data_IF_273797906948
#
_entry.id   IF_273797906948
#
_cell.length_a   1.000
_cell.length_b   1.000
_cell.length_c   1.000
_cell.angle_alpha   90.00
_cell.angle_beta   90.00
_cell.angle_gamma   90.00
#
_symmetry.space_group_name_H-M   'P 1'
#
loop_
_entity.id
_entity.type
_entity.pdbx_description
1 polymer ?
#
# COMPACT_ATOMS: atom_id res chain seq x y z
N UNK A 1 37.59 -6.67 9.46
CA UNK A 1 37.73 -5.30 8.89
C UNK A 1 36.16 -4.66 10.22
N UNK A 2 36.64 -3.74 10.65
CA UNK A 2 35.50 -3.57 11.74
C UNK A 2 34.56 -2.41 11.35
N UNK A 3 32.70 -2.73 11.37
CA UNK A 3 32.29 -1.92 10.64
C UNK A 3 32.60 -0.63 11.86
N UNK A 4 31.79 0.60 10.66
CA UNK A 4 31.56 1.76 11.44
C UNK A 4 30.81 1.93 12.83
N UNK A 5 30.88 2.90 13.77
CA UNK A 5 30.06 2.91 15.00
C UNK A 5 28.96 3.12 14.57
N UNK A 6 28.02 3.98 13.51
CA UNK A 6 26.74 3.93 13.52
C UNK A 6 26.54 2.77 12.43
N UNK A 7 26.85 1.92 12.06
CA UNK A 7 26.48 0.28 11.68
C UNK A 7 26.43 -0.58 12.50
N UNK A 8 27.23 -0.32 13.64
CA UNK A 8 27.67 -1.43 14.59
C UNK A 8 26.29 -2.77 14.31
N UNK A 9 25.65 -1.62 15.39
CA UNK A 9 23.81 -2.52 15.54
C UNK A 9 22.86 -3.02 14.37
N UNK A 10 23.86 -2.65 12.91
CA UNK A 10 23.28 -3.52 11.73
C UNK A 10 24.28 -4.99 11.60
N UNK A 11 24.81 -5.30 12.20
CA UNK A 11 25.65 -6.23 12.38
C UNK A 11 25.13 -7.57 12.12
N UNK A 12 25.05 -8.18 10.98
CA UNK A 12 24.51 -9.99 11.02
C UNK A 12 25.56 -10.64 11.16
N UNK A 13 26.30 -10.49 10.80
CA UNK A 13 27.77 -11.29 11.18
C UNK A 13 28.96 -11.55 10.68
N UNK A 14 29.51 -12.20 10.30
CA UNK A 14 30.53 -12.85 9.39
C UNK A 14 30.53 -14.28 8.41
N UNK A 15 30.73 -13.41 6.88
CA UNK A 15 30.46 -14.37 6.17
C UNK A 15 31.77 -15.71 6.26
N UNK A 16 31.61 -17.12 6.60
CA UNK A 16 32.20 -17.88 6.55
C UNK A 16 32.78 -18.85 4.96
N UNK A 17 32.27 -18.46 4.42
CA UNK A 17 32.43 -19.18 3.17
C UNK A 17 31.83 -19.16 1.60
N UNK A 18 32.12 -18.88 0.66
CA UNK A 18 31.36 -18.22 -0.33
C UNK A 18 32.17 -16.89 -1.21
N UNK A 19 32.31 -16.29 -1.99
CA UNK A 19 32.61 -15.27 -2.92
C UNK A 19 33.03 -14.15 -1.51
N UNK A 20 32.41 -13.66 -0.51
CA UNK A 20 32.18 -13.18 0.69
C UNK A 20 33.03 -13.06 1.98
N UNK A 21 33.66 -14.72 1.92
CA UNK A 21 34.06 -15.11 2.99
C UNK A 21 35.18 -14.23 3.61
N UNK A 22 34.84 -13.97 5.12
CA UNK A 22 35.93 -13.64 5.73
C UNK A 22 35.27 -12.11 6.10
N UNK A 23 34.53 -11.86 5.40
CA UNK A 23 34.07 -10.07 5.12
C UNK A 23 32.76 -9.98 6.49
N UNK A 24 32.29 -8.95 7.22
CA UNK A 24 31.58 -8.33 7.86
C UNK A 24 30.47 -8.19 6.89
N UNK A 25 29.06 -8.93 7.35
CA UNK A 25 27.90 -8.72 7.16
C UNK A 25 26.95 -7.94 7.94
N UNK A 26 26.43 -7.03 7.60
CA UNK A 26 25.25 -5.97 7.70
C UNK A 26 24.25 -5.71 7.40
N UNK A 27 23.26 -4.95 7.67
CA UNK A 27 21.76 -4.75 7.52
C UNK A 27 21.78 -3.55 6.20
N UNK A 28 21.81 -3.55 5.02
CA UNK A 28 22.43 -2.57 4.09
C UNK A 28 21.82 -1.04 4.14
N UNK A 29 20.05 -1.41 4.76
CA UNK A 29 19.09 -0.63 4.80
C UNK A 29 19.58 0.76 5.97
N UNK A 30 20.23 0.00 6.73
CA UNK A 30 21.20 1.25 8.09
C UNK A 30 22.21 2.26 7.73
N UNK A 31 22.47 1.59 6.18
CA UNK A 31 23.46 2.62 5.84
C UNK A 31 22.72 3.52 4.85
N UNK A 32 22.90 4.93 4.89
CA UNK A 32 22.44 6.07 3.99
C UNK A 32 23.02 5.64 2.69
N UNK A 33 24.05 5.26 1.89
CA UNK A 33 24.97 5.31 0.71
C UNK A 33 23.88 3.82 -0.12
N UNK A 34 23.74 3.16 0.68
CA UNK A 34 22.74 2.18 -0.04
C UNK A 34 21.36 2.44 0.17
N UNK A 35 21.15 3.14 0.81
CA UNK A 35 19.73 3.95 0.37
C UNK A 35 19.62 5.04 -0.87
N UNK A 36 20.79 5.70 -0.88
CA UNK A 36 20.95 6.63 -1.95
C UNK A 36 20.96 5.61 -3.86
N UNK A 37 22.05 4.70 -3.11
CA UNK A 37 22.19 3.83 -4.21
C UNK A 37 21.29 2.85 -5.14
N UNK A 38 19.89 2.81 -4.24
CA UNK A 38 18.79 2.03 -4.21
C UNK A 38 17.70 2.91 -4.74
N UNK A 39 17.81 4.15 -4.59
CA UNK A 39 17.57 5.50 -5.38
C UNK A 39 17.58 5.57 -6.45
N UNK A 40 18.84 5.59 -6.76
CA UNK A 40 19.75 5.87 -7.90
C UNK A 40 19.07 5.23 -9.15
N UNK A 41 19.24 3.56 -8.99
CA UNK A 41 18.75 2.24 -9.36
C UNK A 41 17.21 2.19 -9.99
N UNK A 42 16.65 2.45 -8.65
CA UNK A 42 14.48 3.33 -9.35
C UNK A 42 14.57 4.04 -10.54
N UNK A 43 15.81 5.01 -10.48
CA UNK A 43 15.79 6.48 -11.78
C UNK A 43 15.95 5.46 -12.77
N UNK A 44 16.75 4.21 -13.19
CA UNK A 44 16.89 4.09 -14.08
C UNK A 44 16.27 2.62 -14.18
N UNK A 45 15.33 2.55 -15.40
CA UNK A 45 14.43 0.74 -15.26
C UNK A 45 15.81 0.33 -15.84
N UNK A 46 15.66 -1.23 -15.99
CA UNK A 46 15.83 -2.40 -16.75
C UNK A 46 16.94 -3.23 -16.00
N UNK A 47 17.54 -4.27 -16.21
CA UNK A 47 18.38 -5.37 -15.03
C UNK A 47 19.18 -5.00 -14.52
N UNK A 48 19.50 -5.41 -13.15
CA UNK A 48 21.10 -5.27 -12.60
C UNK A 48 20.97 -6.34 -11.81
N UNK A 49 21.86 -7.53 -12.83
CA UNK A 49 21.85 -8.80 -12.13
C UNK A 49 21.02 -9.49 -12.41
N UNK A 50 20.13 -10.20 -11.24
CA UNK A 50 19.03 -11.00 -11.04
C UNK A 50 17.36 -10.22 -10.93
N UNK A 51 17.93 -8.50 -10.56
CA UNK A 51 16.95 -7.59 -10.66
C UNK A 51 16.37 -6.90 -11.73
N UNK A 52 15.07 -6.86 -11.58
CA UNK A 52 14.56 -6.24 -13.00
C UNK A 52 14.14 -5.07 -11.76
N UNK A 53 14.06 -3.71 -12.57
CA UNK A 53 13.78 -2.51 -12.21
C UNK A 53 12.79 -1.13 -13.08
N UNK A 54 11.89 -1.50 -12.22
CA UNK A 54 10.72 -0.91 -13.14
C UNK A 54 10.27 0.56 -12.54
N UNK A 55 10.03 1.48 -13.61
CA UNK A 55 9.70 3.17 -13.38
C UNK A 55 8.61 3.90 -14.01
N UNK A 56 7.27 3.83 -13.33
CA UNK A 56 5.87 4.29 -14.06
C UNK A 56 6.17 5.58 -14.36
N UNK A 57 6.82 6.40 -13.74
CA UNK A 57 6.76 8.17 -13.55
C UNK A 57 8.55 8.76 -13.15
N UNK A 58 8.68 9.41 -13.76
CA UNK A 58 9.87 10.29 -13.27
C UNK A 58 10.28 10.59 -11.63
N UNK A 59 11.14 10.07 -11.22
CA UNK A 59 11.75 10.86 -9.95
C UNK A 59 12.85 11.55 -9.81
N UNK A 60 12.82 12.50 -9.35
CA UNK A 60 13.23 14.01 -8.74
C UNK A 60 14.83 13.21 -8.15
N UNK A 61 15.81 14.21 -8.51
CA UNK A 61 16.95 14.32 -8.37
C UNK A 61 17.24 14.72 -6.94
N UNK A 62 18.35 14.81 -6.08
CA UNK A 62 18.77 15.05 -5.01
C UNK A 62 17.72 14.81 -3.99
N UNK A 63 17.70 13.71 -3.94
CA UNK A 63 16.48 13.28 -2.62
C UNK A 63 17.46 12.18 -1.69
N UNK A 64 17.73 12.57 -0.25
CA UNK A 64 18.22 11.76 0.66
C UNK A 64 17.13 10.70 1.02
N UNK A 65 17.65 9.32 1.44
CA UNK A 65 17.06 8.69 2.29
C UNK A 65 17.26 8.41 3.60
N UNK A 66 16.12 8.18 4.50
CA UNK A 66 16.24 7.90 6.11
C UNK A 66 14.97 6.71 6.19
N UNK A 67 16.06 5.69 6.93
CA UNK A 67 15.28 4.77 7.22
C UNK A 67 14.25 5.09 8.36
N UNK A 68 13.00 4.81 8.51
CA UNK A 68 12.11 4.80 9.33
C UNK A 68 11.62 3.73 10.24
N UNK A 69 11.65 3.49 11.39
CA UNK A 69 12.14 2.81 12.70
C UNK A 69 10.57 2.08 12.75
N UNK A 70 9.16 2.34 12.33
CA UNK A 70 7.74 2.26 12.26
C UNK A 70 7.87 1.55 11.40
N UNK A 71 7.47 0.26 11.13
CA UNK A 71 6.29 -0.78 10.83
C UNK A 71 6.72 -2.37 10.89
N UNK A 72 5.86 -3.05 11.20
CA UNK A 72 6.26 -4.65 11.45
C UNK A 72 6.44 -5.73 10.76
N UNK A 73 6.34 -5.14 9.23
CA UNK A 73 5.95 -6.56 8.55
C UNK A 73 7.06 -5.71 7.14
N UNK A 74 7.78 -4.99 7.08
CA UNK A 74 8.46 -4.58 6.47
C UNK A 74 9.59 -3.56 6.73
N UNK A 75 10.78 -3.38 5.86
CA UNK A 75 11.67 -1.99 5.84
C UNK A 75 11.30 -0.60 5.03
N UNK A 76 11.61 0.60 5.96
CA UNK A 76 10.66 1.36 4.67
C UNK A 76 11.79 2.52 4.84
N UNK A 77 12.30 2.84 3.93
CA UNK A 77 12.80 4.16 3.57
C UNK A 77 12.13 5.57 3.24
N UNK A 78 12.40 6.26 3.93
CA UNK A 78 12.03 7.70 3.20
C UNK A 78 12.77 8.38 2.26
N UNK A 79 12.63 8.99 1.01
CA UNK A 79 13.12 9.65 0.55
C UNK A 79 12.95 11.20 0.42
N UNK A 80 13.50 12.62 0.67
CA UNK A 80 13.04 13.80 1.12
C UNK A 80 14.02 14.56 0.31
N UNK A 81 14.15 16.23 0.28
CA UNK A 81 15.43 16.47 0.22
C UNK A 81 16.23 16.65 1.73
N UNK A 82 17.91 17.37 0.96
CA UNK A 82 18.67 17.08 2.05
C UNK A 82 18.45 17.19 3.43
N UNK A 83 17.37 18.52 4.26
CA UNK A 83 16.90 18.89 5.00
C UNK A 83 16.30 17.71 5.75
N UNK A 84 15.77 16.52 5.48
CA UNK A 84 14.54 15.59 5.34
C UNK A 84 13.27 16.54 5.47
N UNK A 85 12.98 17.22 4.78
CA UNK A 85 12.12 19.07 5.39
C UNK A 85 11.72 19.13 3.47
N UNK A 86 10.86 18.00 2.88
CA UNK A 86 10.55 18.12 1.59
C UNK A 86 9.82 19.73 1.12
N UNK A 87 10.41 20.34 0.55
CA UNK A 87 9.48 21.15 -0.77
C UNK A 87 9.04 20.76 -0.98
N UNK A 88 7.55 21.05 -0.63
CA UNK A 88 6.03 20.66 -2.08
C UNK A 88 6.18 19.34 -2.41
N UNK A 89 5.59 18.65 -1.96
CA UNK A 89 5.27 17.20 -2.87
C UNK A 89 5.98 16.21 -3.51
N UNK A 90 7.39 16.06 -3.26
CA UNK A 90 8.51 15.79 -3.61
C UNK A 90 9.24 14.47 -2.52
N UNK A 91 8.25 13.88 -2.00
CA UNK A 91 8.83 13.12 -0.83
C UNK A 91 8.24 11.41 -1.26
N UNK A 92 8.92 10.83 -0.93
CA UNK A 92 8.89 8.98 -1.56
C UNK A 92 8.75 8.17 -0.15
N UNK A 93 7.98 7.15 -0.25
CA UNK A 93 8.43 6.09 0.54
C UNK A 93 9.06 4.61 -0.37
N UNK A 94 9.98 3.70 -0.08
CA UNK A 94 10.38 2.53 -0.54
C UNK A 94 9.94 1.80 0.38
N UNK A 95 8.82 0.61 0.31
CA UNK A 95 9.26 -0.62 1.21
C UNK A 95 9.31 -1.41 0.62
N UNK A 96 10.66 -1.69 1.25
CA UNK A 96 11.28 -3.60 1.35
C UNK A 96 10.83 -4.04 1.85
N UNK A 97 10.08 -5.56 0.90
CA UNK A 97 9.10 -6.33 1.32
C UNK A 97 10.56 -7.40 1.75
N UNK A 98 9.80 -7.89 3.54
CA UNK A 98 10.99 -8.78 3.72
C UNK A 98 10.12 -9.96 4.05
N UNK A 99 8.77 -10.29 3.71
CA UNK A 99 8.44 -11.30 3.27
C UNK A 99 7.68 -11.77 1.81
N UNK A 100 8.75 -11.95 0.88
CA UNK A 100 8.19 -12.95 -0.51
C UNK A 100 7.70 -13.61 -0.85
N UNK A 101 7.39 -13.88 -1.78
CA UNK A 101 6.35 -14.86 -2.42
C UNK A 101 6.39 -14.54 -3.77
N UNK A 102 6.27 -15.87 -4.70
CA UNK A 102 5.75 -15.90 -6.02
C UNK A 102 4.33 -15.39 -6.50
N UNK A 103 4.54 -14.48 -7.20
CA UNK A 103 3.14 -13.60 -7.80
C UNK A 103 3.09 -12.16 -7.45
N UNK A 104 1.91 -11.43 -8.35
CA UNK A 104 1.79 -9.77 -7.86
C UNK A 104 1.72 -9.90 -6.39
N UNK A 105 2.89 -8.80 -5.54
CA UNK A 105 2.33 -8.43 -4.68
C UNK A 105 1.19 -7.81 -4.46
N UNK A 106 0.28 -7.22 -3.65
CA UNK A 106 -0.84 -6.40 -3.36
C UNK A 106 -0.69 -5.00 -2.99
N UNK A 107 0.63 -4.82 -2.19
CA UNK A 107 1.17 -3.92 -1.87
C UNK A 107 1.77 -2.78 -3.74
N UNK A 108 1.60 -3.90 -4.80
CA UNK A 108 2.30 -3.28 -5.93
C UNK A 108 1.11 -3.81 -7.31
N UNK A 109 0.25 -4.62 -7.03
CA UNK A 109 -1.26 -4.86 -7.93
C UNK A 109 -2.16 -3.68 -7.59
N UNK A 110 -2.64 -3.77 -6.28
CA UNK A 110 -3.74 -3.21 -6.38
C UNK A 110 -3.60 -1.69 -6.34
N UNK A 111 -2.68 -1.14 -5.76
CA UNK A 111 -2.61 0.40 -6.08
C UNK A 111 -2.11 0.78 -7.64
N UNK A 112 -1.47 -0.32 -8.18
CA UNK A 112 -1.55 0.13 -9.61
C UNK A 112 -3.29 -0.10 -10.46
N UNK A 113 -3.52 -0.75 -10.05
CA UNK A 113 -5.28 -0.91 -10.54
C UNK A 113 -6.09 -0.02 -10.25
N UNK A 114 -5.74 0.45 -9.00
CA UNK A 114 -6.59 2.06 -8.81
C UNK A 114 -5.87 3.10 -9.37
N UNK A 115 -5.09 3.16 -9.65
CA UNK A 115 -4.51 4.21 -10.57
C UNK A 115 -5.08 4.57 -11.72
N UNK A 116 -5.15 3.42 -12.73
CA UNK A 116 -5.48 2.97 -13.61
C UNK A 116 -7.08 3.45 -13.61
N UNK A 117 -7.41 3.43 -13.04
CA UNK A 117 -9.06 3.56 -13.04
C UNK A 117 -9.13 4.81 -12.23
N UNK A 118 -8.39 5.93 -11.95
CA UNK A 118 -7.82 6.96 -11.91
C UNK A 118 -8.63 6.95 -10.23
N UNK A 119 -8.31 6.34 -9.52
CA UNK A 119 -8.77 6.58 -7.95
C UNK A 119 -7.27 6.90 -7.19
N UNK A 120 -7.51 8.57 -6.61
CA UNK A 120 -6.70 9.27 -6.20
C UNK A 120 -6.30 8.52 -4.66
N UNK A 121 -7.05 8.02 -4.03
CA UNK A 121 -7.18 7.35 -2.65
C UNK A 121 -6.02 6.89 -2.47
N UNK A 122 -5.39 6.57 -3.13
CA UNK A 122 -4.36 5.53 -2.80
C UNK A 122 -2.93 6.06 -3.60
N UNK A 123 -2.15 6.39 -3.03
CA UNK A 123 -0.94 6.60 -3.42
C UNK A 123 -0.17 6.03 -5.10
N UNK A 124 -0.45 6.42 -5.93
CA UNK A 124 0.17 5.17 -7.09
C UNK A 124 1.78 4.77 -7.01
N UNK A 125 2.34 3.54 -6.94
CA UNK A 125 3.39 3.20 -7.26
C UNK A 125 4.22 3.74 -8.49
N UNK A 126 5.45 4.46 -8.47
CA UNK A 126 6.57 5.10 -9.23
C UNK A 126 7.63 4.09 -9.36
N UNK A 127 7.95 4.11 -9.15
CA UNK A 127 8.92 2.89 -9.50
C UNK A 127 8.90 1.19 -8.26
N UNK A 128 9.82 0.04 -8.74
CA UNK A 128 9.48 -0.84 -7.83
C UNK A 128 10.66 -1.71 -8.85
N UNK A 129 11.15 -2.77 -8.14
CA UNK A 129 11.67 -3.89 -8.34
C UNK A 129 11.54 -5.13 -8.17
N UNK A 130 11.65 -6.35 -8.83
CA UNK A 130 12.10 -7.44 -9.09
C UNK A 130 12.80 -8.70 -9.24
N UNK A 131 12.59 -9.91 -8.85
CA UNK A 131 13.54 -10.78 -9.30
C UNK A 131 12.82 -12.44 -9.73
N UNK A 132 13.35 -12.71 -10.63
CA UNK A 132 12.53 -14.26 -10.85
C UNK A 132 12.48 -15.03 -9.73
N UNK A 133 11.40 -15.96 -9.48
CA UNK A 133 11.50 -17.06 -8.44
C UNK A 133 12.81 -18.06 -9.01
N UNK A 134 13.76 -18.16 -8.34
CA UNK A 134 14.71 -18.94 -7.70
C UNK A 134 14.28 -20.75 -8.44
N UNK A 135 13.31 -20.65 -7.92
CA UNK A 135 12.28 -22.35 -8.01
C UNK A 135 12.08 -22.80 -9.45
N UNK A 136 12.19 -21.45 -10.76
CA UNK A 136 12.37 -21.87 -11.68
C UNK A 136 10.47 -21.55 -11.93
N UNK A 137 9.34 -21.01 -11.55
CA UNK A 137 7.88 -20.70 -11.77
C UNK A 137 8.68 -19.97 -13.32
N UNK A 138 7.23 -19.39 -13.65
CA UNK A 138 7.37 -18.08 -14.55
C UNK A 138 6.94 -16.85 -13.46
N UNK A 139 6.62 -17.10 -12.23
CA UNK A 139 6.42 -15.64 -11.14
C UNK A 139 7.35 -14.67 -11.40
N UNK A 140 7.19 -13.77 -11.14
CA UNK A 140 8.08 -12.77 -10.20
C UNK A 140 7.64 -12.71 -8.55
N UNK A 141 9.02 -12.32 -8.12
CA UNK A 141 9.37 -11.75 -6.80
C UNK A 141 9.27 -10.48 -6.65
N UNK A 142 8.22 -9.46 -6.22
CA UNK A 142 8.13 -8.42 -5.72
C UNK A 142 8.98 -8.09 -4.56
N UNK A 143 9.96 -7.23 -4.28
CA UNK A 143 10.84 -7.23 -3.28
C UNK A 143 11.04 -5.78 -2.92
N UNK A 144 10.19 -4.36 -4.02
CA UNK A 144 10.47 -3.67 -3.43
C UNK A 144 9.48 -1.93 -4.15
N UNK A 145 8.58 -1.03 -3.32
CA UNK A 145 7.66 -0.41 -4.32
C UNK A 145 8.23 0.89 -3.57
N UNK A 146 7.98 1.90 -4.41
CA UNK A 146 8.70 3.15 -4.39
C UNK A 146 7.26 3.79 -4.44
N UNK A 147 6.60 4.84 -3.85
CA UNK A 147 5.25 5.23 -3.49
C UNK A 147 5.75 6.66 -3.29
N UNK A 148 4.63 7.75 -3.57
CA UNK A 148 4.33 8.62 -2.75
C UNK A 148 4.03 9.09 -1.15
N UNK A 149 5.19 10.02 -0.74
CA UNK A 149 4.77 9.78 0.83
C UNK A 149 4.13 11.14 1.14
N UNK A 150 2.93 10.22 1.60
CA UNK A 150 2.20 11.61 2.52
C UNK A 150 2.71 12.44 3.52
N UNK A 151 3.15 13.51 3.40
CA UNK A 151 3.79 14.15 4.61
C UNK A 151 2.78 14.73 5.58
N UNK A 152 2.67 15.23 6.31
CA UNK A 152 1.61 15.94 7.61
C UNK A 152 0.14 15.22 7.32
N UNK A 153 0.14 13.80 6.78
CA UNK A 153 -0.88 12.71 7.06
C UNK A 153 -0.76 12.66 8.51
N UNK A 154 -1.99 12.49 9.06
CA UNK A 154 -1.87 12.12 10.40
C UNK A 154 -2.67 10.44 10.66
N UNK A 155 -2.49 9.69 11.64
CA UNK A 155 -2.60 7.81 11.21
C UNK A 155 -4.16 8.41 11.83
N UNK A 156 -5.07 7.35 11.20
CA UNK A 156 -6.82 7.76 11.51
C UNK A 156 -6.79 7.28 12.77
N UNK A 157 -6.08 5.98 13.58
CA UNK A 157 -6.49 5.57 14.75
C UNK A 157 -6.25 6.89 15.77
N UNK A 158 -4.85 7.58 16.11
CA UNK A 158 -4.58 8.56 16.91
C UNK A 158 -5.56 9.65 16.52
N UNK A 159 -5.98 9.79 15.70
CA UNK A 159 -7.02 11.35 14.92
C UNK A 159 -7.95 10.68 15.99
N UNK A 160 -8.69 9.60 15.77
CA UNK A 160 -9.92 9.07 16.22
C UNK A 160 -9.89 9.39 17.88
N UNK A 161 -8.62 8.52 18.68
CA UNK A 161 -7.93 8.47 20.09
C UNK A 161 -8.05 10.11 20.62
N UNK A 162 -7.43 10.95 19.44
CA UNK A 162 -7.38 12.25 20.29
C UNK A 162 -9.21 12.75 20.06
N UNK A 163 -9.55 12.44 19.65
CA UNK A 163 -10.89 12.57 19.68
C UNK A 163 -11.68 12.43 21.11
N UNK A 164 -11.67 11.17 20.81
CA UNK A 164 -12.22 10.56 22.09
C UNK A 164 -11.87 11.11 23.40
N UNK A 165 -10.40 11.26 23.83
CA UNK A 165 -9.66 12.21 24.58
C UNK A 165 -10.09 13.50 24.94
N UNK A 166 -10.84 14.24 24.20
CA UNK A 166 -11.20 15.60 23.84
C UNK A 166 -12.59 15.72 23.84
N UNK A 167 -13.14 14.45 24.00
CA UNK A 167 -15.08 14.61 24.83
C UNK A 167 -15.68 14.99 23.48
N UNK A 168 -14.76 15.09 22.03
CA UNK A 168 -15.15 15.77 20.44
C UNK A 168 -15.97 14.92 20.21
N UNK A 169 -17.26 15.34 19.47
CA UNK A 169 -17.42 14.31 17.94
C UNK A 169 -16.73 14.02 16.90
N UNK A 170 -17.36 12.73 16.54
CA UNK A 170 -16.14 12.27 14.93
C UNK A 170 -16.78 11.90 14.26
N UNK A 171 -18.17 12.01 13.96
CA UNK A 171 -18.72 11.66 12.89
C UNK A 171 -18.69 12.14 11.30
N UNK A 172 -18.04 13.45 11.17
CA UNK A 172 -17.37 13.99 10.27
C UNK A 172 -16.52 13.13 9.41
N UNK A 173 -15.54 12.86 10.20
CA UNK A 173 -14.25 12.49 9.60
C UNK A 173 -14.80 11.03 9.71
N UNK A 174 -15.37 10.24 10.13
CA UNK A 174 -16.07 8.58 10.41
C UNK A 174 -17.28 8.82 8.71
N UNK A 175 -17.51 9.59 8.35
CA UNK A 175 -18.25 9.66 7.06
C UNK A 175 -17.44 10.15 6.24
N UNK A 176 -16.58 10.77 5.96
CA UNK A 176 -15.25 10.71 5.30
C UNK A 176 -14.63 9.55 5.01
N UNK A 177 -13.78 9.20 6.14
CA UNK A 177 -13.47 7.39 5.65
C UNK A 177 -14.55 6.40 4.77
N UNK A 178 -15.27 6.71 5.67
CA UNK A 178 -16.63 5.83 4.36
C UNK A 178 -16.56 5.98 3.29
N UNK A 179 -16.67 7.33 2.83
CA UNK A 179 -16.97 8.09 1.40
C UNK A 179 -15.58 7.26 0.80
N UNK A 180 -14.31 7.53 1.41
CA UNK A 180 -13.22 7.22 0.77
C UNK A 180 -12.99 5.50 0.62
N UNK A 181 -13.51 5.01 1.68
CA UNK A 181 -13.29 3.60 1.59
C UNK A 181 -14.79 2.84 0.61
N UNK A 182 -15.41 3.52 -0.08
CA UNK A 182 -16.83 2.88 -0.98
C UNK A 182 -15.80 3.02 -2.11
N UNK A 183 -15.39 4.94 -2.28
CA UNK A 183 -14.15 4.97 -3.58
C UNK A 183 -13.57 4.29 -3.86
N UNK A 184 -12.62 3.75 -3.03
CA UNK A 184 -11.40 2.90 -3.30
C UNK A 184 -12.09 1.30 -3.49
N UNK A 185 -13.45 1.20 -2.64
CA UNK A 185 -13.63 -1.08 -3.42
C UNK A 185 -14.81 -0.43 -4.67
N UNK A 186 -15.18 0.13 -4.98
CA UNK A 186 -15.56 1.04 -5.91
C UNK A 186 -15.29 0.86 -7.02
N UNK A 187 -13.66 1.27 -7.24
CA UNK A 187 -12.94 1.46 -8.58
C UNK A 187 -12.31 0.14 -8.26
N UNK A 188 -11.60 -0.79 -7.20
CA UNK A 188 -11.42 -1.98 -7.52
C UNK A 188 -12.22 -3.15 -8.01
N UNK A 189 -13.45 -2.95 -7.70
CA UNK A 189 -14.43 -3.48 -8.53
C UNK A 189 -14.60 -2.84 -9.95
N UNK A 190 -14.13 -2.08 -10.44
CA UNK A 190 -14.44 -1.99 -11.68
C UNK A 190 -12.64 -1.90 -12.24
N UNK A 191 -11.85 -2.25 -11.88
CA UNK A 191 -10.34 -2.48 -12.01
C UNK A 191 -10.27 -4.38 -12.45
N UNK A 192 -11.03 -4.81 -11.47
CA UNK A 192 -10.37 -6.02 -11.34
C UNK A 192 -11.77 -7.11 -11.59
N UNK A 193 -11.59 -8.60 -11.79
CA UNK A 193 -13.10 -9.55 -12.14
C UNK A 193 -13.33 -9.37 -10.35
N UNK A 194 -15.12 -9.07 -10.60
CA UNK A 194 -16.37 -9.51 -9.46
C UNK A 194 -16.75 -10.60 -9.59
N UNK A 195 -16.90 -11.63 -8.82
CA UNK A 195 -17.51 -12.83 -8.89
C UNK A 195 -18.89 -12.20 -7.82
N UNK A 196 -19.95 -13.22 -8.11
CA UNK A 196 -21.42 -13.30 -7.58
C UNK A 196 -20.99 -14.51 -6.59
N UNK A 197 -21.44 -14.40 -5.46
CA UNK A 197 -21.09 -15.89 -4.21
C UNK A 197 -22.47 -16.44 -4.43
N UNK A 198 -22.44 -17.84 -4.89
CA UNK A 198 -23.20 -18.57 -4.75
C UNK A 198 -23.65 -19.41 -3.53
N UNK A 199 -25.17 -19.76 -3.12
CA UNK A 199 -25.16 -20.85 -1.90
C UNK A 199 -24.15 -21.58 -1.40
N UNK A 200 -23.24 -22.52 -2.53
CA UNK A 200 -21.66 -23.13 -1.89
C UNK A 200 -21.29 -22.33 -1.28
N UNK A 201 -20.92 -21.54 -2.05
CA UNK A 201 -19.45 -20.42 -1.96
C UNK A 201 -20.10 -19.67 -0.49
N UNK A 202 -21.12 -18.94 -0.30
CA UNK A 202 -21.40 -18.59 1.16
C UNK A 202 -21.65 -19.43 2.62
N UNK A 203 -21.88 -20.84 2.01
CA UNK A 203 -21.86 -21.89 3.06
C UNK A 203 -20.62 -22.17 3.23
N UNK A 204 -19.25 -22.55 2.60
CA UNK A 204 -18.16 -22.40 2.57
C UNK A 204 -17.83 -21.41 3.51
N UNK A 205 -17.87 -19.93 3.26
CA UNK A 205 -17.38 -19.05 4.06
C UNK A 205 -17.98 -19.24 5.59
N UNK A 206 -19.56 -19.43 5.82
CA UNK A 206 -19.89 -19.29 6.97
C UNK A 206 -18.86 -20.60 7.66
N UNK A 207 -18.56 -21.60 7.40
CA UNK A 207 -18.37 -22.62 8.15
C UNK A 207 -16.64 -22.05 8.62
N UNK A 208 -15.88 -21.61 7.29
CA UNK A 208 -14.62 -20.99 7.86
C UNK A 208 -14.81 -20.08 9.06
N UNK A 209 -15.70 -19.06 9.16
CA UNK A 209 -16.46 -18.02 9.88
C UNK A 209 -16.87 -18.57 11.30
N UNK A 210 -17.63 -19.70 11.30
CA UNK A 210 -17.73 -20.84 12.58
C UNK A 210 -16.47 -21.47 13.38
N UNK A 211 -15.74 -22.00 12.27
CA UNK A 211 -14.91 -23.08 12.53
C UNK A 211 -13.34 -21.96 13.12
N UNK A 212 -13.55 -20.34 12.94
CA UNK A 212 -12.62 -19.74 13.53
C UNK A 212 -13.06 -18.90 15.06
N UNK A 213 -14.47 -19.24 14.97
CA UNK A 213 -15.29 -18.75 16.42
C UNK A 213 -15.23 -19.59 17.36
N UNK A 214 -14.98 -20.77 16.97
CA UNK A 214 -14.57 -21.71 17.89
C UNK A 214 -13.17 -22.17 18.36
N UNK A 215 -12.58 -21.59 17.55
CA UNK A 215 -10.82 -21.59 17.98
C UNK A 215 -10.68 -20.29 19.16
N UNK A 216 -11.73 -19.27 18.42
CA UNK A 216 -11.82 -18.27 19.21
C UNK A 216 -12.60 -18.03 20.89
N UNK A 217 -14.00 -19.06 21.11
CA UNK A 217 -14.18 -19.25 22.29
C UNK A 217 -13.55 -20.09 22.99
N UNK A 218 -12.68 -21.12 22.69
CA UNK A 218 -11.96 -22.03 23.54
C UNK A 218 -10.77 -21.34 23.91
N UNK A 219 -10.23 -20.06 23.24
CA UNK A 219 -8.90 -19.57 23.65
C UNK A 219 -9.53 -18.22 24.71
N UNK A 220 -11.00 -17.66 24.32
CA UNK A 220 -11.55 -16.72 24.78
C UNK A 220 -12.21 -17.50 25.71
N UNK A 221 -13.15 -18.30 26.70
CA UNK A 221 -14.08 -18.82 27.51
C UNK A 221 -15.33 -17.61 27.58
N UNK A 222 -14.63 -16.13 27.67
CA UNK A 222 -16.08 -14.81 28.13
C UNK A 222 -16.91 -14.58 26.64
N UNK A 223 -16.20 -15.75 25.24
CA UNK A 223 -17.10 -15.33 24.18
C UNK A 223 -18.32 -16.44 24.65
N UNK A 224 -18.30 -17.14 24.87
CA UNK A 224 -19.56 -18.23 25.21
C UNK A 224 -20.68 -17.79 25.06
N UNK A 225 -21.20 -17.04 25.72
CA UNK A 225 -22.49 -16.07 25.77
C UNK A 225 -23.32 -15.58 24.26
N UNK A 226 -22.29 -15.09 23.49
CA UNK A 226 -22.34 -14.88 22.31
C UNK A 226 -22.47 -15.78 21.71
N UNK A 227 -21.69 -17.13 21.20
CA UNK A 227 -21.70 -18.02 20.46
C UNK A 227 -22.85 -18.60 19.88
N UNK A 228 -24.10 -18.71 20.28
CA UNK A 228 -24.87 -18.93 19.51
C UNK A 228 -25.50 -18.08 19.04
N UNK A 229 -25.74 -16.76 19.24
CA UNK A 229 -25.88 -15.16 18.22
C UNK A 229 -25.39 -15.16 17.19
N UNK A 230 -24.00 -14.78 17.42
CA UNK A 230 -22.94 -15.25 16.22
C UNK A 230 -23.05 -16.16 15.30
N UNK A 231 -23.59 -17.10 15.53
CA UNK A 231 -23.81 -18.95 14.87
C UNK A 231 -24.83 -18.47 14.12
N UNK A 232 -26.07 -17.65 14.55
CA UNK A 232 -27.66 -17.36 13.92
C UNK A 232 -27.17 -16.63 12.85
N UNK A 233 -26.34 -15.88 12.92
CA UNK A 233 -25.84 -14.48 11.97
C UNK A 233 -25.20 -15.24 10.92
N UNK A 234 -23.93 -16.21 11.09
CA UNK A 234 -23.06 -17.06 10.20
C UNK A 234 -24.11 -17.96 9.29
N UNK A 235 -25.27 -18.34 9.95
CA UNK A 235 -26.15 -19.60 9.73
C UNK A 235 -27.25 -18.89 8.41
N UNK A 236 -27.38 -17.07 8.90
CA UNK A 236 -28.13 -16.58 7.92
C UNK A 236 -27.27 -16.36 6.74
N UNK A 237 -26.19 -16.15 6.43
CA UNK A 237 -24.75 -15.75 5.45
C UNK A 237 -25.44 -17.09 4.50
N UNK A 238 -24.95 -18.38 5.11
CA UNK A 238 -24.99 -19.79 4.64
C UNK A 238 -26.34 -19.51 3.72
N UNK A 239 -27.70 -18.75 4.14
CA UNK A 239 -28.71 -19.63 3.65
C UNK A 239 -29.13 -17.95 2.31
N UNK A 240 -28.26 -17.45 1.92
CA UNK A 240 -28.03 -16.47 1.41
C UNK A 240 -27.91 -17.26 -0.35
N UNK A 241 -29.12 -16.67 -0.67
CA UNK A 241 -29.28 -17.65 -2.30
C UNK A 241 -29.43 -16.19 -3.39
N UNK A 242 -29.08 -16.72 -4.78
CA UNK A 242 -29.36 -15.44 -5.68
C UNK A 242 -30.65 -15.38 -5.99
N UNK A 243 -31.33 -15.82 -5.74
CA UNK A 243 -32.82 -15.58 -5.51
C UNK A 243 -33.80 -14.53 -4.33
N UNK A 244 -33.01 -13.95 -3.83
CA UNK A 244 -33.28 -12.90 -2.64
C UNK A 244 -33.42 -11.63 -3.14
N UNK A 245 -32.65 -11.74 -4.60
CA UNK A 245 -32.27 -10.13 -4.86
C UNK A 245 -33.78 -9.96 -5.92
N UNK A 246 -34.52 -9.64 -5.54
CA UNK A 246 -35.96 -9.84 -6.47
C UNK A 246 -35.64 -8.49 -7.70
N UNK A 247 -36.37 -8.60 -8.86
CA UNK A 247 -35.84 -8.33 -10.29
C UNK A 247 -34.83 -6.98 -10.11
N UNK A 248 -34.03 -6.80 -10.43
CA UNK A 248 -33.86 -5.41 -10.58
C UNK A 248 -34.24 -4.90 -12.18
N UNK A 249 -35.15 -3.84 -11.24
CA UNK A 249 -35.88 -2.86 -12.46
C UNK A 249 -35.22 -2.17 -13.34
N UNK A 250 -35.03 -2.70 -14.76
CA UNK A 250 -34.47 -2.06 -15.65
C UNK A 250 -35.07 -0.51 -15.91
N UNK A 251 -35.23 0.17 -14.61
CA UNK A 251 -34.51 1.44 -15.25
C UNK A 251 -33.32 2.41 -15.31
N UNK A 252 -32.59 2.15 -16.41
CA UNK A 252 -31.89 2.40 -16.77
C UNK A 252 -30.59 4.00 -16.05
N UNK A 253 -30.69 3.32 -15.28
CA UNK A 253 -29.40 4.75 -14.23
C UNK A 253 -28.91 5.63 -15.82
N UNK A 254 -28.99 6.59 -15.98
CA UNK A 254 -27.80 7.05 -16.96
C UNK A 254 -26.78 6.85 -16.44
N UNK A 255 -25.93 6.89 -17.30
CA UNK A 255 -24.08 6.33 -17.15
C UNK A 255 -23.65 8.10 -16.94
N UNK A 256 -23.34 8.06 -15.69
CA UNK A 256 -22.47 9.54 -15.42
C UNK A 256 -22.24 10.28 -16.87
N UNK A 257 -22.35 11.47 -16.93
CA UNK A 257 -21.32 11.88 -17.92
C UNK A 257 -19.98 11.83 -17.92
N UNK A 258 -19.28 10.97 -19.23
CA UNK A 258 -17.99 11.42 -18.98
C UNK A 258 -16.97 12.36 -18.24
N UNK A 259 -16.59 12.23 -17.11
CA UNK A 259 -15.70 12.99 -16.58
C UNK A 259 -15.02 13.84 -17.59
N UNK A 260 -15.65 15.20 -17.67
CA UNK A 260 -14.82 15.67 -18.76
C UNK A 260 -13.80 16.98 -17.90
N UNK A 261 -12.44 16.27 -18.23
CA UNK A 261 -11.15 16.62 -17.91
C UNK A 261 -11.26 17.93 -17.85
N UNK A 262 -11.72 19.00 -16.62
CA UNK A 262 -10.85 20.65 -16.65
C UNK A 262 -9.82 20.08 -17.21
N UNK A 263 -8.94 20.88 -18.21
CA UNK A 263 -7.66 21.19 -18.19
C UNK A 263 -7.26 22.99 -17.29
N UNK A 264 -7.23 22.55 -16.90
CA UNK A 264 -6.99 24.09 -16.34
C UNK A 264 -5.26 24.42 -16.84
N UNK A 265 -5.48 25.14 -18.08
CA UNK A 265 -4.53 25.66 -18.66
C UNK A 265 -4.12 26.66 -17.82
N UNK A 266 -3.26 26.73 -16.68
CA UNK A 266 -2.69 27.81 -16.52
C UNK A 266 -1.77 28.60 -17.60
N UNK A 267 -2.00 29.20 -18.57
CA UNK A 267 -1.70 30.32 -18.90
C UNK A 267 -0.53 31.51 -17.49
N UNK A 268 0.87 31.33 -17.59
CA UNK A 268 1.07 32.58 -17.26
C UNK A 268 0.78 33.76 -16.97
N UNK A 269 0.61 35.40 -16.27
CA UNK A 269 -0.09 36.24 -16.81
C UNK A 269 1.31 36.94 -17.30
N UNK A 270 0.92 37.42 -18.95
CA UNK A 270 1.88 38.40 -19.19
C UNK A 270 1.91 39.76 -18.51
N UNK A 271 3.53 40.40 -17.85
CA UNK A 271 3.49 41.12 -18.11
C UNK A 271 3.78 42.32 -19.07
N UNK A 272 3.00 43.24 -19.37
CA UNK A 272 3.38 44.54 -19.82
C UNK A 272 2.42 45.70 -19.63
N UNK A 273 2.46 46.40 -19.12
CA UNK A 273 1.57 48.10 -19.05
C UNK A 273 2.58 48.72 -19.47
N UNK A 274 2.03 49.81 -20.55
CA UNK A 274 2.92 50.95 -21.68
C UNK A 274 2.15 52.28 -20.46
N UNK A 275 3.87 52.22 -20.04
CA UNK A 275 3.35 54.27 -19.57
C UNK A 275 3.71 54.78 -20.90
N UNK A 276 2.88 55.58 -20.97
CA UNK A 276 3.06 57.05 -21.68
C UNK A 276 4.04 57.97 -20.59
N UNK A 277 4.64 58.14 -21.46
CA UNK A 277 5.56 59.65 -21.57
C UNK A 277 6.16 59.94 -22.68
#
# INVERSE_FOLDING_TARGET
EALPPHLAAARVGRAAQGPLAGLTVYEGLHDPRVAELLLERLRNPGSWGPLRFERARPIPAALSGKLLDAEQSNSSLVYGDARGEAVHGDAYILKILRRVFPGPHPDLELPLALAAEGCDRVPAPVAWFEADDPTGSDDTLTLGVLQPYLRGSRDGWQLALAALGADREFTSEARALGRATAEVHLALAAALPTVTLGRAQTAQFADAMTARLDVAAQAVPALMPYVPGLRTAFDALAGLDEAARGPRSAAGTPRPPPYRRRCFSRRPPSLTCPQRR
#
